data_IF_045078812623
#
_entry.id   IF_045078812623
#
_cell.length_a   1.000
_cell.length_b   1.000
_cell.length_c   1.000
_cell.angle_alpha   90.00
_cell.angle_beta   90.00
_cell.angle_gamma   90.00
#
_symmetry.space_group_name_H-M   'P 1'
#
loop_
_entity.id
_entity.type
_entity.pdbx_description
1 polymer ?
#
# COMPACT_ATOMS: atom_id res chain seq x y z
N UNK A 1 47.16 -13.99 -13.25
CA UNK A 1 46.98 -13.28 -14.46
C UNK A 1 45.57 -13.09 -14.25
N UNK A 2 44.87 -11.67 -14.34
CA UNK A 2 43.56 -11.68 -13.80
C UNK A 2 42.96 -11.70 -15.60
N UNK A 3 42.09 -12.87 -15.73
CA UNK A 3 41.47 -13.02 -17.03
C UNK A 3 40.74 -11.86 -17.11
N UNK A 4 40.58 -11.00 -18.11
CA UNK A 4 40.24 -9.83 -18.49
C UNK A 4 38.86 -10.78 -18.65
N UNK A 5 37.89 -10.27 -18.60
CA UNK A 5 35.89 -10.87 -18.75
C UNK A 5 35.83 -9.60 -19.42
N UNK A 6 36.04 -9.82 -20.89
CA UNK A 6 35.47 -8.79 -21.75
C UNK A 6 33.66 -9.17 -21.39
N UNK A 7 32.91 -7.81 -21.57
CA UNK A 7 31.64 -7.82 -21.71
C UNK A 7 30.61 -8.59 -22.56
N UNK A 8 31.51 -8.53 -23.85
CA UNK A 8 30.86 -9.92 -24.53
C UNK A 8 30.93 -10.89 -24.09
N UNK A 9 32.15 -11.37 -23.41
CA UNK A 9 32.23 -13.09 -22.98
C UNK A 9 31.25 -13.01 -22.38
N UNK A 10 30.56 -12.39 -21.24
CA UNK A 10 29.60 -12.51 -20.94
C UNK A 10 28.10 -12.79 -21.40
N UNK A 11 27.92 -11.60 -21.86
CA UNK A 11 27.33 -11.80 -22.86
C UNK A 11 26.84 -12.90 -23.98
N UNK A 12 27.57 -13.80 -24.67
CA UNK A 12 27.59 -14.51 -25.34
C UNK A 12 27.02 -15.92 -24.34
N UNK A 13 27.59 -16.04 -22.85
CA UNK A 13 27.52 -16.73 -21.92
C UNK A 13 25.88 -16.83 -21.83
N UNK A 14 25.21 -15.24 -21.71
CA UNK A 14 23.88 -15.72 -21.18
C UNK A 14 23.23 -15.98 -22.37
N UNK A 15 23.34 -15.74 -23.29
CA UNK A 15 22.77 -15.89 -25.05
C UNK A 15 22.80 -17.21 -24.79
N UNK A 16 23.96 -18.17 -24.83
CA UNK A 16 23.71 -19.87 -24.73
C UNK A 16 22.76 -20.37 -23.75
N UNK A 17 23.48 -19.79 -22.53
CA UNK A 17 22.07 -20.56 -21.27
C UNK A 17 20.73 -19.58 -21.40
N UNK A 18 20.52 -19.05 -21.93
CA UNK A 18 19.06 -18.27 -21.78
C UNK A 18 18.12 -19.22 -21.93
N UNK A 19 17.70 -20.60 -22.51
CA UNK A 19 17.01 -21.34 -21.67
C UNK A 19 16.82 -22.16 -20.29
N UNK A 20 18.03 -21.72 -19.99
CA UNK A 20 18.06 -22.08 -18.24
C UNK A 20 17.46 -21.39 -17.44
N UNK A 21 18.11 -19.89 -17.58
CA UNK A 21 18.14 -18.73 -17.21
C UNK A 21 16.34 -18.17 -16.91
N UNK A 22 15.43 -18.20 -18.45
CA UNK A 22 14.48 -18.66 -18.71
C UNK A 22 13.16 -19.05 -17.67
N UNK A 23 13.75 -20.50 -17.63
CA UNK A 23 13.37 -22.00 -16.89
C UNK A 23 13.12 -21.24 -15.37
N UNK A 24 13.83 -21.10 -15.03
CA UNK A 24 14.69 -20.73 -13.66
C UNK A 24 13.97 -19.21 -13.26
N UNK A 25 14.09 -18.51 -13.77
CA UNK A 25 13.43 -17.52 -13.27
C UNK A 25 11.35 -17.71 -13.16
N UNK A 26 11.42 -18.08 -13.94
CA UNK A 26 9.62 -18.08 -14.01
C UNK A 26 9.82 -19.82 -13.11
N UNK A 27 10.07 -20.70 -12.45
CA UNK A 27 9.76 -21.46 -11.53
C UNK A 27 10.22 -20.75 -10.36
N UNK A 28 10.74 -19.87 -10.00
CA UNK A 28 11.10 -18.95 -8.81
C UNK A 28 10.13 -18.21 -9.16
N UNK A 29 9.58 -17.31 -9.55
CA UNK A 29 8.32 -16.48 -9.92
C UNK A 29 7.23 -17.18 -9.32
N UNK A 30 6.74 -18.19 -10.02
CA UNK A 30 5.85 -19.43 -9.62
C UNK A 30 6.29 -19.51 -7.52
N UNK A 31 6.93 -19.77 -7.16
CA UNK A 31 7.66 -20.16 -6.15
C UNK A 31 6.99 -19.10 -5.29
N UNK A 32 7.46 -17.78 -5.48
CA UNK A 32 6.94 -16.78 -4.91
C UNK A 32 5.34 -16.66 -5.31
N UNK A 33 4.50 -16.82 -6.34
CA UNK A 33 3.36 -16.75 -6.48
C UNK A 33 2.63 -17.56 -5.36
N UNK A 34 2.79 -19.29 -5.37
CA UNK A 34 2.31 -20.21 -4.49
C UNK A 34 2.81 -19.83 -2.92
N UNK A 35 3.86 -19.21 -2.80
CA UNK A 35 4.17 -18.56 -1.10
C UNK A 35 3.45 -17.80 -0.92
N UNK A 36 3.33 -16.74 -1.07
CA UNK A 36 2.00 -15.63 -1.40
C UNK A 36 0.87 -15.87 -1.64
N UNK A 37 0.71 -16.72 -1.62
CA UNK A 37 -1.03 -17.20 -1.83
C UNK A 37 -1.33 -18.12 -0.81
N UNK A 38 -0.08 -19.27 -0.03
CA UNK A 38 -0.47 -20.34 1.04
C UNK A 38 -0.03 -19.64 2.06
N UNK A 39 0.83 -19.03 2.52
CA UNK A 39 1.66 -18.51 3.38
C UNK A 39 1.30 -17.05 4.04
N UNK A 40 0.68 -16.23 3.12
CA UNK A 40 0.79 -14.68 3.47
C UNK A 40 -1.21 -14.76 3.53
N UNK A 41 -1.42 -14.36 5.02
CA UNK A 41 -2.89 -14.62 5.59
C UNK A 41 -3.41 -13.18 4.45
N UNK A 42 -4.62 -13.62 4.05
CA UNK A 42 -5.68 -12.26 3.38
C UNK A 42 -5.70 -11.01 4.46
N UNK A 43 -5.76 -10.16 3.81
CA UNK A 43 -6.11 -9.16 4.92
C UNK A 43 -7.35 -8.30 4.07
N UNK A 44 -8.26 -7.84 5.30
CA UNK A 44 -9.24 -6.93 4.53
C UNK A 44 -9.58 -5.34 5.38
N UNK A 45 -9.33 -4.43 4.54
CA UNK A 45 -9.73 -2.97 5.00
C UNK A 45 -11.00 -2.78 4.65
N UNK A 46 -11.53 -1.21 5.33
CA UNK A 46 -12.50 -0.83 5.69
C UNK A 46 -12.21 0.53 6.44
N UNK A 47 -13.34 1.03 6.74
CA UNK A 47 -13.69 2.57 6.73
C UNK A 47 -14.56 3.43 7.19
N UNK A 48 -14.32 4.12 8.29
CA UNK A 48 -15.69 4.48 8.26
C UNK A 48 -15.23 6.54 8.33
N UNK A 49 -16.30 6.98 8.10
CA UNK A 49 -15.78 8.34 8.03
C UNK A 49 -16.64 9.37 9.24
N UNK A 50 -15.74 10.17 9.83
CA UNK A 50 -16.46 11.26 10.68
C UNK A 50 -16.52 12.82 10.46
N UNK A 51 -17.32 13.42 10.59
CA UNK A 51 -16.86 14.69 10.50
C UNK A 51 -17.11 15.63 11.76
N UNK A 52 -16.42 16.74 12.05
CA UNK A 52 -16.18 17.61 13.38
C UNK A 52 -16.44 18.79 12.80
N UNK A 53 -17.56 19.39 13.44
CA UNK A 53 -17.69 20.87 13.40
C UNK A 53 -17.54 21.62 14.29
N UNK A 54 -16.70 23.19 14.29
CA UNK A 54 -16.71 24.23 15.02
C UNK A 54 -17.61 24.74 14.84
N UNK A 55 -18.60 24.52 15.93
CA UNK A 55 -20.54 25.13 16.19
C UNK A 55 -20.13 25.91 17.44
N UNK A 56 -20.47 27.68 17.39
CA UNK A 56 -20.69 28.02 18.52
C UNK A 56 -21.83 28.66 18.45
N UNK A 57 -22.72 27.54 19.28
CA UNK A 57 -23.94 27.93 19.95
C UNK A 57 -24.30 29.33 20.59
N UNK A 58 -23.70 29.96 20.96
CA UNK A 58 -23.97 31.40 21.12
C UNK A 58 -24.02 32.58 19.59
N UNK A 59 -24.07 31.43 17.86
CA UNK A 59 -24.39 32.47 17.03
C UNK A 59 -25.73 31.89 17.08
N UNK A 60 -26.29 30.72 17.35
CA UNK A 60 -28.08 30.58 16.73
C UNK A 60 -28.92 31.34 17.60
N UNK A 61 -28.60 32.13 18.96
CA UNK A 61 -29.57 32.58 20.04
C UNK A 61 -29.51 34.34 19.52
N UNK A 62 -28.29 34.55 18.89
CA UNK A 62 -28.10 36.22 18.52
C UNK A 62 -28.87 36.43 17.21
N UNK A 63 -29.65 36.01 16.61
CA UNK A 63 -30.16 35.90 15.39
C UNK A 63 -31.91 35.86 15.67
N UNK A 64 -32.43 35.79 16.71
CA UNK A 64 -34.14 35.54 17.35
C UNK A 64 -34.54 37.28 17.42
N UNK A 65 -33.57 38.07 17.36
CA UNK A 65 -34.38 39.37 17.57
C UNK A 65 -33.42 40.56 16.56
N UNK A 66 -34.09 40.19 15.73
CA UNK A 66 -34.31 41.60 14.34
C UNK A 66 -35.51 42.04 14.60
N UNK A 67 -35.36 42.83 15.59
CA UNK A 67 -36.92 43.94 15.37
C UNK A 67 -36.74 44.72 14.23
N UNK A 68 -37.38 44.53 13.90
CA UNK A 68 -37.96 45.53 12.36
C UNK A 68 -38.26 46.51 12.84
N UNK A 69 -38.10 47.93 12.29
CA UNK A 69 -38.38 49.43 12.72
C UNK A 69 -39.50 49.87 12.68
N UNK A 70 -40.25 49.08 12.51
CA UNK A 70 -42.20 48.93 13.19
C UNK A 70 -42.89 47.88 14.04
N UNK A 71 -41.81 47.28 14.78
CA UNK A 71 -42.09 46.93 16.16
C UNK A 71 -42.57 45.37 16.07
N UNK A 72 -43.06 45.22 14.68
CA UNK A 72 -43.26 43.54 15.00
C UNK A 72 -42.74 42.45 14.60
N UNK A 73 -43.20 41.49 15.86
CA UNK A 73 -42.07 40.23 16.38
C UNK A 73 -42.48 39.07 15.02
N UNK A 74 -42.00 39.16 14.21
CA UNK A 74 -42.50 38.21 12.72
C UNK A 74 -42.14 36.91 13.16
N UNK A 75 -42.63 35.89 13.36
CA UNK A 75 -42.87 34.62 13.82
C UNK A 75 -42.62 33.82 12.46
N UNK A 76 -41.14 33.81 12.08
CA UNK A 76 -40.99 33.00 10.21
C UNK A 76 -40.21 32.12 10.97
N UNK A 77 -40.81 30.87 10.50
CA UNK A 77 -39.85 29.38 10.52
C UNK A 77 -39.14 29.50 9.41
N UNK A 78 -37.45 30.83 9.75
CA UNK A 78 -36.91 30.46 8.43
C UNK A 78 -35.94 29.65 9.17
N UNK A 79 -35.60 28.43 8.49
CA UNK A 79 -34.35 27.60 8.50
C UNK A 79 -33.53 28.40 7.69
N UNK A 80 -33.39 29.81 8.10
CA UNK A 80 -31.86 30.46 7.76
C UNK A 80 -31.08 29.48 7.00
N UNK A 81 -30.34 28.93 6.19
CA UNK A 81 -29.69 28.00 5.97
C UNK A 81 -28.16 29.10 6.63
N UNK A 82 -27.17 28.39 7.28
CA UNK A 82 -26.36 28.71 8.12
C UNK A 82 -25.41 29.02 7.29
N UNK A 83 -24.72 30.93 6.94
CA UNK A 83 -23.85 30.73 6.17
C UNK A 83 -22.82 30.36 6.52
N UNK A 84 -22.24 29.43 6.09
CA UNK A 84 -20.38 28.42 6.75
C UNK A 84 -19.78 29.86 6.27
N UNK A 85 -18.49 30.41 7.00
CA UNK A 85 -17.86 31.00 7.00
C UNK A 85 -15.96 30.19 6.63
N UNK A 86 -15.37 30.95 6.10
CA UNK A 86 -13.94 30.04 5.66
C UNK A 86 -13.27 29.55 7.36
N UNK A 87 -13.40 30.71 8.20
CA UNK A 87 -12.71 30.73 9.59
C UNK A 87 -13.79 29.02 9.90
N UNK A 88 -14.40 28.93 9.82
CA UNK A 88 -15.66 28.30 10.46
C UNK A 88 -14.54 26.58 9.61
N UNK A 89 -14.40 26.51 8.69
CA UNK A 89 -13.99 25.57 8.06
C UNK A 89 -12.65 25.12 8.47
N UNK A 90 -11.89 26.37 8.61
CA UNK A 90 -10.25 26.14 9.25
C UNK A 90 -10.48 25.63 10.74
N UNK A 91 -11.46 26.58 11.54
CA UNK A 91 -11.40 26.08 13.07
C UNK A 91 -12.21 24.63 13.07
N UNK A 92 -12.78 24.16 12.15
CA UNK A 92 -12.99 22.86 12.08
C UNK A 92 -12.32 21.69 11.73
N UNK A 93 -11.17 22.14 10.93
CA UNK A 93 -9.92 21.33 10.49
C UNK A 93 -8.85 21.31 11.64
N UNK A 94 -8.78 22.41 12.32
CA UNK A 94 -8.11 22.03 13.36
C UNK A 94 -8.37 21.65 14.88
N UNK A 95 -9.96 21.29 15.34
CA UNK A 95 -10.49 20.64 16.06
C UNK A 95 -10.22 19.49 15.47
N UNK A 96 -10.66 18.79 14.47
CA UNK A 96 -10.62 17.55 13.75
C UNK A 96 -8.91 16.94 14.07
N UNK A 97 -7.95 17.75 13.72
CA UNK A 97 -6.56 17.68 13.85
C UNK A 97 -6.27 16.88 15.27
N UNK A 98 -7.10 17.72 16.69
CA UNK A 98 -7.10 18.08 17.82
C UNK A 98 -7.71 16.77 18.22
N UNK A 99 -9.15 16.59 17.82
CA UNK A 99 -9.91 15.54 18.09
C UNK A 99 -9.14 13.88 17.31
N UNK A 100 -8.48 13.48 16.60
CA UNK A 100 -7.26 12.82 16.08
C UNK A 100 -6.33 12.48 17.34
N UNK A 101 -5.41 13.50 17.50
CA UNK A 101 -4.75 13.06 18.42
C UNK A 101 -5.68 12.90 20.34
N UNK A 102 -6.71 13.21 20.44
CA UNK A 102 -7.32 12.23 21.34
C UNK A 102 -8.06 11.21 20.99
N UNK A 103 -8.41 10.95 20.31
CA UNK A 103 -9.21 9.30 19.98
C UNK A 103 -8.02 8.32 19.66
N UNK A 104 -6.46 8.98 19.06
CA UNK A 104 -5.53 7.70 18.99
C UNK A 104 -4.45 7.58 20.61
N UNK A 105 -5.06 8.51 21.81
CA UNK A 105 -4.52 8.08 23.17
C UNK A 105 -5.65 7.86 23.86
N UNK A 106 -7.21 7.76 23.28
CA UNK A 106 -7.92 7.53 24.34
C UNK A 106 -7.81 5.89 24.74
N UNK A 107 -8.19 5.50 26.45
CA UNK A 107 -7.79 4.27 26.61
C UNK A 107 -9.13 3.37 25.69
N UNK A 108 -10.42 4.38 25.85
CA UNK A 108 -11.79 3.77 25.38
C UNK A 108 -11.23 3.40 23.88
N UNK A 109 -11.22 3.68 23.29
CA UNK A 109 -11.13 3.77 21.61
C UNK A 109 -10.08 2.70 21.35
N UNK A 110 -8.98 2.55 21.94
CA UNK A 110 -7.70 1.90 22.28
C UNK A 110 -7.96 0.80 22.13
N UNK A 111 -9.33 0.54 23.50
CA UNK A 111 -9.45 -0.63 24.07
C UNK A 111 -10.11 -1.63 22.81
N UNK A 112 -11.01 -1.10 22.01
CA UNK A 112 -11.73 -1.46 20.55
C UNK A 112 -11.11 -2.39 19.69
N UNK A 113 -9.69 -1.78 19.97
CA UNK A 113 -8.92 -2.28 18.67
C UNK A 113 -9.03 -3.96 18.12
N UNK A 114 -8.85 -4.61 19.09
CA UNK A 114 -9.14 -6.11 19.42
C UNK A 114 -8.36 -6.86 18.30
N UNK A 115 -7.12 -6.64 18.58
CA UNK A 115 -6.31 -7.14 17.20
C UNK A 115 -5.69 -6.45 16.03
N UNK A 116 -6.79 -6.14 15.43
CA UNK A 116 -6.81 -4.93 14.22
C UNK A 116 -6.33 -4.17 14.12
N UNK A 117 -5.55 -3.96 13.17
CA UNK A 117 -4.68 -2.48 12.78
C UNK A 117 -5.72 -1.30 12.75
N UNK A 118 -5.37 -0.07 13.62
CA UNK A 118 -6.30 0.60 13.45
C UNK A 118 -5.66 2.17 13.14
N UNK A 119 -5.89 2.94 11.80
CA UNK A 119 -5.46 4.10 11.56
C UNK A 119 -6.65 5.17 11.71
N UNK A 120 -6.67 6.08 12.20
CA UNK A 120 -7.20 7.45 12.45
C UNK A 120 -6.69 8.71 11.74
N UNK A 121 -7.03 9.45 10.94
CA UNK A 121 -6.33 10.28 10.19
C UNK A 121 -7.54 11.21 9.82
N UNK A 122 -7.16 12.72 9.42
CA UNK A 122 -7.94 13.84 9.33
C UNK A 122 -7.53 13.75 7.96
N UNK A 123 -8.85 13.34 6.93
CA UNK A 123 -8.45 13.69 5.46
C UNK A 123 -7.70 15.52 5.27
N UNK A 124 -6.48 15.11 4.65
CA UNK A 124 -6.37 16.70 4.23
C UNK A 124 -7.07 17.94 3.56
N UNK A 125 -7.02 18.51 4.55
CA UNK A 125 -7.64 19.82 3.95
C UNK A 125 -8.78 20.41 4.15
N UNK A 126 -9.61 19.23 5.19
CA UNK A 126 -10.97 19.14 5.54
C UNK A 126 -10.79 18.98 7.01
N UNK A 127 -11.93 18.91 7.42
CA UNK A 127 -13.07 18.24 8.76
C UNK A 127 -13.20 16.93 9.00
N UNK A 128 -12.81 15.83 8.31
CA UNK A 128 -13.46 14.46 8.18
C UNK A 128 -12.48 13.87 8.15
N UNK A 129 -12.68 13.10 9.54
CA UNK A 129 -11.72 12.05 10.24
C UNK A 129 -12.14 10.70 9.24
N UNK A 130 -11.03 10.11 9.03
CA UNK A 130 -11.11 8.81 8.19
C UNK A 130 -10.77 7.71 9.21
N UNK A 131 -11.48 6.75 10.00
CA UNK A 131 -11.37 5.73 10.75
C UNK A 131 -11.20 4.49 9.99
N UNK A 132 -9.82 3.75 9.52
CA UNK A 132 -9.05 2.66 8.75
C UNK A 132 -9.03 1.67 9.69
N UNK A 133 -9.27 0.61 9.42
CA UNK A 133 -9.40 -0.28 10.22
C UNK A 133 -8.95 -2.04 9.14
N UNK A 134 -7.65 -2.05 9.54
CA UNK A 134 -7.14 -3.39 8.68
C UNK A 134 -7.13 -4.74 9.21
N UNK A 135 -7.29 -6.09 9.26
CA UNK A 135 -7.69 -7.24 10.10
C UNK A 135 -7.65 -8.57 8.90
N UNK A 136 -7.75 -9.66 9.40
CA UNK A 136 -7.98 -10.72 8.87
C UNK A 136 -9.37 -11.25 8.80
N UNK A 137 -10.23 -10.78 9.74
CA UNK A 137 -11.61 -10.87 9.35
C UNK A 137 -12.45 -9.78 9.12
N UNK A 138 -13.32 -9.57 7.49
CA UNK A 138 -13.85 -8.47 7.17
C UNK A 138 -15.06 -7.78 8.14
N UNK A 139 -15.49 -8.58 8.99
CA UNK A 139 -16.87 -8.56 9.92
C UNK A 139 -16.61 -8.14 11.00
N UNK A 140 -15.09 -8.53 12.09
CA UNK A 140 -15.01 -7.80 12.66
C UNK A 140 -13.89 -6.56 12.64
N UNK A 141 -13.72 -6.32 11.39
CA UNK A 141 -13.19 -5.12 10.56
C UNK A 141 -13.87 -3.86 10.90
N UNK A 142 -15.29 -4.48 10.35
CA UNK A 142 -16.36 -3.46 10.01
C UNK A 142 -17.13 -2.85 11.06
N UNK A 143 -17.02 -4.23 12.61
CA UNK A 143 -17.74 -3.84 13.29
C UNK A 143 -16.67 -2.88 14.62
N UNK A 144 -15.52 -2.92 14.58
CA UNK A 144 -14.45 -2.63 15.20
C UNK A 144 -14.14 -0.77 14.37
N UNK A 145 -14.55 -0.81 13.39
CA UNK A 145 -14.30 0.75 12.30
C UNK A 145 -15.62 1.36 12.95
N UNK A 146 -16.76 0.69 13.18
CA UNK A 146 -18.24 1.84 13.11
C UNK A 146 -18.06 1.80 15.11
N UNK A 147 -17.54 0.78 16.32
CA UNK A 147 -17.59 1.24 17.09
C UNK A 147 -17.05 1.89 17.68
N UNK A 148 -16.00 1.89 17.09
CA UNK A 148 -14.74 2.87 17.20
C UNK A 148 -15.38 4.43 16.90
N UNK A 149 -16.27 4.86 15.87
CA UNK A 149 -17.12 5.92 15.16
C UNK A 149 -17.62 6.26 15.94
N UNK A 150 -18.66 5.28 16.61
CA UNK A 150 -19.63 6.14 17.80
C UNK A 150 -19.01 6.06 19.25
N UNK A 151 -18.09 4.99 19.65
CA UNK A 151 -16.86 5.65 21.15
C UNK A 151 -16.50 7.25 20.61
N UNK A 152 -15.92 7.57 20.10
CA UNK A 152 -15.24 8.88 18.82
C UNK A 152 -15.93 9.62 19.44
N UNK A 153 -17.66 9.80 19.45
CA UNK A 153 -18.55 10.81 19.42
C UNK A 153 -18.85 10.90 21.18
N UNK A 154 -18.60 9.98 21.62
CA UNK A 154 -18.83 9.76 23.30
C UNK A 154 -17.39 10.44 24.04
N UNK A 155 -16.36 10.05 23.54
CA UNK A 155 -15.24 11.20 23.64
C UNK A 155 -15.12 12.34 23.37
N UNK A 156 -15.95 12.60 22.19
CA UNK A 156 -15.88 14.48 21.84
C UNK A 156 -16.39 14.73 22.94
N UNK A 157 -17.91 14.21 22.99
CA UNK A 157 -18.91 15.11 24.01
C UNK A 157 -18.37 15.19 25.69
N UNK A 158 -17.44 14.22 25.50
CA UNK A 158 -17.02 14.30 27.41
C UNK A 158 -15.68 15.28 27.41
N UNK A 159 -15.15 15.58 26.52
CA UNK A 159 -13.99 16.61 26.56
C UNK A 159 -14.93 18.14 25.98
N UNK A 160 -15.14 18.07 24.83
CA UNK A 160 -15.65 19.40 24.50
C UNK A 160 -17.36 19.81 24.55
N UNK A 161 -17.43 21.10 25.85
CA UNK A 161 -18.75 21.66 25.68
C UNK A 161 -19.03 22.26 24.11
N UNK A 162 -18.43 22.41 23.18
CA UNK A 162 -18.50 23.16 21.57
C UNK A 162 -18.11 21.93 20.85
N UNK A 163 -19.03 22.37 19.76
CA UNK A 163 -18.59 21.72 18.02
C UNK A 163 -19.96 20.56 18.26
N UNK A 164 -19.77 20.30 16.93
CA UNK A 164 -20.40 18.93 16.68
C UNK A 164 -19.63 17.75 15.70
N UNK A 165 -20.21 16.49 16.22
CA UNK A 165 -19.86 15.13 15.82
C UNK A 165 -20.83 14.31 15.15
N UNK A 166 -20.28 13.73 13.77
CA UNK A 166 -21.32 13.09 13.11
C UNK A 166 -20.47 12.21 12.26
N UNK A 167 -21.49 10.93 11.86
CA UNK A 167 -21.21 10.41 11.07
C UNK A 167 -21.88 10.09 9.52
N UNK A 168 -20.53 10.42 8.87
CA UNK A 168 -21.10 10.49 7.15
C UNK A 168 -21.06 9.48 6.71
N UNK A 169 -20.32 8.25 7.08
CA UNK A 169 -20.33 7.05 6.32
C UNK A 169 -19.97 5.61 7.51
N UNK A 170 -20.76 4.65 7.72
CA UNK A 170 -20.03 3.92 8.17
C UNK A 170 -19.86 2.96 7.85
N UNK A 171 -18.71 1.91 8.43
CA UNK A 171 -17.76 1.35 7.26
C UNK A 171 -18.99 0.14 7.15
N UNK A 172 -18.33 -0.38 6.05
CA UNK A 172 -19.38 -1.32 5.19
C UNK A 172 -17.96 -2.84 5.35
N UNK A 173 -18.88 -4.10 5.84
CA UNK A 173 -18.15 -5.23 5.56
C UNK A 173 -17.44 -5.63 3.80
N UNK A 174 -16.12 -5.35 4.06
CA UNK A 174 -15.16 -5.46 2.90
C UNK A 174 -15.71 -6.79 2.08
N UNK A 175 -16.43 -6.59 0.42
CA UNK A 175 -16.55 -7.81 -0.05
C UNK A 175 -15.13 -8.92 -0.45
N UNK A 176 -14.03 -8.37 -0.29
CA UNK A 176 -12.94 -9.49 -0.79
C UNK A 176 -12.13 -8.84 0.07
N UNK A 177 -10.65 -9.45 0.17
CA UNK A 177 -8.77 -9.13 0.41
C UNK A 177 -8.32 -8.00 -0.09
N UNK A 178 -8.03 -6.79 0.36
CA UNK A 178 -6.87 -6.48 -0.39
C UNK A 178 -5.58 -6.40 -0.54
N UNK A 179 -5.31 -7.31 0.46
CA UNK A 179 -3.83 -7.76 0.18
C UNK A 179 -3.95 -9.78 0.84
N UNK A 180 -2.90 -9.89 0.70
CA UNK A 180 -1.56 -9.97 -0.16
C UNK A 180 -1.63 -9.95 -1.57
N UNK A 181 -0.89 -8.74 -2.36
CA UNK A 181 -1.01 -8.58 -3.88
C UNK A 181 -0.21 -9.77 -4.64
N UNK A 182 -0.86 -10.69 -5.09
CA UNK A 182 0.02 -11.62 -5.31
C UNK A 182 0.87 -11.55 -6.59
N UNK A 183 0.26 -10.74 -7.53
CA UNK A 183 1.10 -10.21 -8.98
C UNK A 183 2.17 -9.60 -8.64
N UNK A 184 1.89 -8.54 -7.38
CA UNK A 184 3.35 -8.11 -7.52
C UNK A 184 4.32 -9.19 -6.74
N UNK A 185 4.02 -10.07 -5.61
CA UNK A 185 4.64 -10.54 -5.08
C UNK A 185 5.32 -11.99 -6.21
N UNK A 186 4.47 -12.07 -7.18
CA UNK A 186 5.08 -12.60 -8.36
C UNK A 186 6.29 -12.01 -9.41
N UNK A 187 6.20 -10.55 -9.48
CA UNK A 187 6.77 -9.51 -10.21
C UNK A 187 8.34 -9.32 -9.58
N UNK A 188 7.93 -9.59 -7.92
CA UNK A 188 9.50 -9.25 -7.56
C UNK A 188 10.19 -10.54 -7.41
N UNK A 189 9.53 -11.84 -7.17
CA UNK A 189 10.02 -13.46 -7.64
C UNK A 189 10.64 -13.40 -8.42
N UNK A 190 10.09 -12.74 -9.85
CA UNK A 190 10.70 -13.02 -11.00
C UNK A 190 11.98 -11.94 -10.99
N UNK A 191 12.29 -11.18 -10.87
CA UNK A 191 13.37 -10.09 -10.81
C UNK A 191 14.41 -10.75 -9.82
N UNK A 192 13.85 -11.04 -8.66
CA UNK A 192 15.13 -11.91 -7.99
C UNK A 192 15.45 -13.30 -8.67
N UNK A 193 14.60 -14.06 -9.42
CA UNK A 193 14.91 -15.46 -10.35
C UNK A 193 15.48 -14.87 -11.47
N UNK A 194 15.24 -13.38 -12.14
CA UNK A 194 16.32 -13.45 -13.10
C UNK A 194 18.00 -13.08 -12.55
N UNK A 195 17.99 -12.27 -11.79
CA UNK A 195 19.72 -11.75 -10.81
C UNK A 195 20.33 -13.09 -10.79
N UNK A 196 19.45 -14.10 -10.06
CA UNK A 196 19.71 -15.01 -9.11
C UNK A 196 20.34 -16.06 -10.64
N UNK A 197 19.54 -16.48 -11.51
CA UNK A 197 19.79 -17.47 -12.67
C UNK A 197 20.75 -16.42 -13.56
N UNK A 198 20.91 -15.48 -13.34
CA UNK A 198 22.22 -14.84 -14.51
C UNK A 198 23.53 -15.17 -13.18
N UNK A 199 23.58 -14.98 -12.30
CA UNK A 199 24.62 -14.97 -11.29
C UNK A 199 25.17 -16.57 -11.62
N UNK A 200 23.67 -17.39 -11.41
CA UNK A 200 24.48 -18.58 -11.54
C UNK A 200 24.85 -19.28 -12.95
N UNK A 201 24.32 -18.53 -13.80
CA UNK A 201 24.59 -19.04 -15.30
C UNK A 201 26.56 -18.98 -15.09
N UNK A 202 26.81 -17.30 -14.46
CA UNK A 202 28.18 -16.82 -14.72
C UNK A 202 28.84 -17.78 -13.94
N UNK A 203 28.77 -18.24 -12.84
CA UNK A 203 29.38 -18.94 -12.28
C UNK A 203 29.79 -21.02 -12.41
N UNK A 204 28.30 -20.81 -13.33
CA UNK A 204 28.63 -22.18 -14.02
C UNK A 204 29.51 -22.29 -15.07
N UNK A 205 29.97 -20.89 -15.59
CA UNK A 205 30.41 -20.90 -16.67
C UNK A 205 32.40 -20.72 -16.32
N UNK A 206 32.20 -20.62 -15.19
CA UNK A 206 33.55 -20.32 -14.60
C UNK A 206 34.35 -21.22 -14.25
N UNK A 207 33.34 -21.95 -13.47
CA UNK A 207 33.63 -23.96 -13.09
C UNK A 207 33.65 -24.93 -14.52
N UNK A 208 33.17 -24.42 -15.63
CA UNK A 208 33.07 -25.27 -17.19
C UNK A 208 34.46 -24.62 -17.36
N UNK A 209 35.10 -25.62 -17.32
CA UNK A 209 36.63 -26.07 -17.63
C UNK A 209 36.81 -26.82 -19.66
N UNK A 210 35.37 -26.62 -19.97
CA UNK A 210 35.07 -27.54 -21.12
C UNK A 210 35.69 -26.35 -22.66
N UNK A 211 36.74 -26.64 -23.15
CA UNK A 211 37.30 -26.14 -24.45
C UNK A 211 36.19 -26.08 -25.58
N UNK A 212 35.51 -24.88 -25.91
CA UNK A 212 34.63 -24.44 -26.70
C UNK A 212 34.96 -24.02 -27.96
N UNK A 213 34.71 -24.54 -29.62
CA UNK A 213 34.99 -24.02 -30.73
C UNK A 213 35.64 -22.89 -31.11
N UNK A 214 34.58 -21.58 -29.91
CA UNK A 214 35.09 -20.24 -30.41
C UNK A 214 35.67 -19.41 -29.13
N UNK A 215 36.49 -20.83 -28.58
CA UNK A 215 37.82 -20.75 -27.33
C UNK A 215 39.13 -21.06 -28.53
N UNK A 216 39.85 -19.84 -29.11
CA UNK A 216 41.04 -19.47 -29.45
C UNK A 216 42.30 -19.94 -28.98
N UNK A 217 42.47 -21.25 -28.64
CA UNK A 217 44.12 -21.62 -28.35
C UNK A 217 44.82 -21.23 -28.51
N UNK A 218 45.20 -20.25 -29.41
CA UNK A 218 46.54 -19.87 -29.85
C UNK A 218 46.58 -18.17 -28.94
N UNK A 219 45.43 -17.76 -28.60
CA UNK A 219 45.26 -16.59 -27.85
C UNK A 219 45.75 -16.86 -26.34
N UNK A 220 45.04 -18.13 -25.83
CA UNK A 220 44.62 -18.75 -24.19
C UNK A 220 46.06 -19.19 -23.85
N UNK A 221 46.68 -19.80 -24.42
CA UNK A 221 47.99 -20.64 -24.19
C UNK A 221 49.07 -20.76 -25.12
N UNK A 222 49.01 -19.26 -26.22
CA UNK A 222 50.34 -19.08 -26.65
C UNK A 222 50.99 -20.22 -27.20
N UNK A 223 50.12 -21.30 -27.83
CA UNK A 223 50.72 -22.21 -28.59
C UNK A 223 50.23 -22.18 -29.68
N UNK A 224 51.33 -22.43 -30.81
CA UNK A 224 50.69 -22.82 -32.61
C UNK A 224 49.59 -23.77 -32.62
N UNK A 225 48.76 -23.54 -33.49
CA UNK A 225 47.55 -24.41 -34.12
C UNK A 225 48.49 -24.86 -34.87
N UNK A 226 48.64 -26.35 -35.24
CA UNK A 226 49.43 -26.78 -36.11
C UNK A 226 48.44 -27.56 -37.53
N UNK A 227 47.21 -27.86 -36.96
CA UNK A 227 46.03 -28.19 -37.68
C UNK A 227 44.47 -28.62 -36.99
N UNK A 228 43.75 -28.62 -38.14
CA UNK A 228 42.46 -28.07 -37.44
C UNK A 228 41.96 -29.42 -38.21
N UNK A 229 40.86 -30.04 -37.46
CA UNK A 229 40.37 -31.36 -37.86
C UNK A 229 39.22 -30.93 -38.02
N UNK A 230 38.56 -31.06 -39.39
CA UNK A 230 37.16 -30.42 -39.60
C UNK A 230 36.11 -31.75 -39.13
N UNK A 231 35.08 -31.67 -38.33
CA UNK A 231 34.14 -32.10 -38.15
C UNK A 231 33.43 -32.56 -39.32
N UNK A 232 33.36 -33.72 -39.57
CA UNK A 232 32.77 -34.48 -40.77
C UNK A 232 31.29 -34.93 -40.08
N UNK A 233 30.31 -34.30 -39.59
CA UNK A 233 28.62 -34.28 -39.54
C UNK A 233 28.26 -35.05 -41.11
N UNK A 234 27.90 -36.53 -40.55
CA UNK A 234 27.25 -36.80 -41.53
C UNK A 234 25.69 -36.41 -41.91
N UNK A 235 25.73 -34.54 -42.29
CA UNK A 235 23.78 -34.64 -42.67
C UNK A 235 23.80 -35.89 -44.12
N UNK A 236 23.47 -36.39 -43.76
CA UNK A 236 22.79 -37.63 -44.58
C UNK A 236 22.09 -38.24 -44.02
N UNK A 237 20.88 -38.66 -43.77
CA UNK A 237 19.91 -39.28 -44.54
C UNK A 237 18.42 -38.59 -43.50
#
# INVERSE_FOLDING_TARGET
>A
MAKNISIQKILNVLLQRLKFIILSTLVVGLLFFLYSKIVITPMYATSAMIYIQNYNASNADNNQNSINANGEVSEGSNKQAQKIYNSDISGSANLANICVNLFQNSDEITALYDGCQVNISVTKDTFFITISVDGTDPEKCATVANNIAETAQTVFHDHFDYGQIGTIRSAKVPSGPYGPDNFKNMLIGLAVGLAASCLISILLELIDTTVKPDDDLQQMYDLPVFSEIPNFDTQNR
#
